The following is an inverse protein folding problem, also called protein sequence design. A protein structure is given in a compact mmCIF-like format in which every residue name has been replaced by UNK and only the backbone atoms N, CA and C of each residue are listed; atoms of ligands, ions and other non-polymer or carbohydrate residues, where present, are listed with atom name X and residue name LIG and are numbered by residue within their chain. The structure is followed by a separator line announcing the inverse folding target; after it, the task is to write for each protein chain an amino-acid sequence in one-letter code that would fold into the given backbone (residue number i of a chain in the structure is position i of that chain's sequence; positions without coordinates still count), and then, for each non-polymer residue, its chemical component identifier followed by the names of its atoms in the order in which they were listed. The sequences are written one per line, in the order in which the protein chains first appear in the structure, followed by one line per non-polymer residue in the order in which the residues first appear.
data_IF_506099902397
#
_entry.id   IF_506099902397
#
_cell.length_a   1.000
_cell.length_b   1.000
_cell.length_c   1.000
_cell.angle_alpha   90.00
_cell.angle_beta   90.00
_cell.angle_gamma   90.00
#
_symmetry.space_group_name_H-M   'P 1'
#
loop_
_entity.id
_entity.type
_entity.pdbx_description
1 polymer ?
#
# COMPACT_ATOMS: atom_id res chain seq x y z
N UNK A 1 18.47 59.70 -42.31
CA UNK A 1 17.99 60.27 -40.88
C UNK A 1 18.40 58.94 -39.56
N UNK A 2 19.04 58.51 -39.43
CA UNK A 2 19.98 57.48 -37.96
C UNK A 2 20.45 58.72 -37.57
N UNK A 3 20.49 58.63 -36.26
CA UNK A 3 21.46 59.25 -34.76
C UNK A 3 21.56 58.13 -33.94
N UNK A 4 22.71 57.61 -33.71
CA UNK A 4 23.92 58.20 -33.37
C UNK A 4 24.12 57.67 -31.46
N UNK A 5 24.80 57.03 -31.41
CA UNK A 5 26.00 56.71 -30.68
C UNK A 5 26.16 57.51 -29.33
N UNK A 6 26.22 57.55 -28.00
CA UNK A 6 27.55 56.57 -27.31
C UNK A 6 27.50 57.72 -26.48
N UNK A 7 27.57 57.66 -25.13
CA UNK A 7 28.68 57.98 -23.55
C UNK A 7 29.08 59.38 -23.61
N UNK A 8 28.93 59.52 -22.17
CA UNK A 8 29.95 60.28 -21.50
C UNK A 8 29.20 59.80 -19.94
N UNK A 9 30.19 59.42 -18.83
CA UNK A 9 30.14 59.37 -17.76
C UNK A 9 30.20 60.71 -17.02
N UNK A 10 29.56 60.90 -15.71
CA UNK A 10 29.83 60.32 -14.11
C UNK A 10 30.86 61.67 -13.82
N UNK A 11 30.49 62.70 -13.16
CA UNK A 11 30.77 63.67 -12.68
C UNK A 11 31.08 63.80 -11.22
N UNK A 12 32.12 63.09 -10.72
CA UNK A 12 32.65 63.99 -9.24
C UNK A 12 31.72 64.32 -8.19
N UNK A 13 31.64 64.14 -6.79
CA UNK A 13 31.90 64.64 -5.82
C UNK A 13 31.98 65.91 -5.15
N UNK A 14 31.62 65.95 -4.24
CA UNK A 14 31.58 66.77 -3.03
C UNK A 14 30.74 67.94 -2.16
N UNK A 15 30.68 67.31 -1.03
CA UNK A 15 30.19 67.97 0.23
C UNK A 15 29.04 67.98 0.99
N UNK A 16 29.22 68.01 1.95
CA UNK A 16 28.70 68.97 2.93
C UNK A 16 26.81 68.19 3.96
N UNK A 17 27.38 67.50 4.96
CA UNK A 17 26.43 67.61 6.62
C UNK A 17 24.49 67.55 6.23
N UNK A 18 24.25 67.05 6.94
CA UNK A 18 23.67 67.81 8.35
C UNK A 18 22.78 66.70 8.79
N UNK A 19 22.63 66.23 10.14
CA UNK A 19 22.29 65.51 11.25
C UNK A 19 20.25 65.87 10.99
N UNK A 20 19.57 64.71 11.02
CA UNK A 20 18.29 64.70 11.24
C UNK A 20 18.22 63.40 11.63
N UNK A 21 17.14 62.72 12.57
CA UNK A 21 16.64 61.25 13.43
C UNK A 21 15.70 60.97 12.20
N UNK A 22 16.27 59.79 12.21
CA UNK A 22 14.78 58.86 11.51
C UNK A 22 14.57 57.36 12.02
N UNK A 23 13.95 57.18 13.31
CA UNK A 23 12.87 56.30 13.28
C UNK A 23 13.25 54.83 12.65
N UNK A 24 13.89 54.19 13.66
CA UNK A 24 14.29 52.57 13.71
C UNK A 24 12.68 52.06 13.86
N UNK A 25 11.89 51.93 12.45
CA UNK A 25 10.85 50.70 12.30
C UNK A 25 11.50 49.49 12.47
N UNK A 26 11.67 48.56 13.10
CA UNK A 26 12.41 47.52 13.50
C UNK A 26 10.50 46.54 12.60
N UNK A 27 10.61 46.16 11.22
CA UNK A 27 10.01 45.05 10.84
C UNK A 27 10.58 43.35 10.93
N UNK A 28 9.61 42.97 11.79
CA UNK A 28 9.92 41.84 12.66
C UNK A 28 9.23 41.06 11.29
N UNK A 29 9.55 40.21 10.41
CA UNK A 29 9.43 39.11 9.67
C UNK A 29 8.76 37.74 10.78
N UNK A 30 7.85 37.52 10.39
CA UNK A 30 7.31 36.47 11.02
C UNK A 30 8.18 34.76 10.41
N UNK A 31 9.03 34.35 11.66
CA UNK A 31 10.10 33.46 10.77
C UNK A 31 8.88 32.08 10.82
N UNK A 32 8.91 30.96 9.98
CA UNK A 32 8.01 29.84 9.32
C UNK A 32 8.88 29.20 11.07
N UNK A 33 8.16 28.78 11.49
CA UNK A 33 8.07 27.87 13.13
C UNK A 33 7.94 26.33 12.13
N UNK A 34 9.15 25.78 12.16
CA UNK A 34 9.26 24.38 11.85
C UNK A 34 8.96 24.09 12.85
N UNK A 35 7.72 23.08 12.45
CA UNK A 35 6.92 22.20 13.01
C UNK A 35 6.89 20.72 12.24
N UNK A 36 8.50 20.00 12.66
CA UNK A 36 8.72 18.83 11.91
C UNK A 36 7.94 17.88 13.58
N UNK A 37 7.07 17.30 13.08
CA UNK A 37 6.51 16.16 14.12
C UNK A 37 7.66 15.01 14.39
N UNK A 38 8.59 15.03 15.59
CA UNK A 38 9.19 13.83 15.74
C UNK A 38 8.57 12.52 15.50
N UNK A 39 9.30 11.22 14.21
CA UNK A 39 8.42 10.45 14.31
C UNK A 39 8.73 9.66 15.30
N UNK A 40 7.81 9.34 16.40
CA UNK A 40 8.16 8.48 17.44
C UNK A 40 8.23 6.77 16.98
N UNK A 41 9.06 6.16 16.76
CA UNK A 41 8.59 4.71 16.29
C UNK A 41 7.70 4.05 17.14
N UNK A 42 6.80 3.10 16.54
CA UNK A 42 5.46 2.47 17.12
C UNK A 42 6.21 1.38 18.12
N UNK A 43 4.87 1.65 18.85
CA UNK A 43 5.52 0.00 20.20
C UNK A 43 5.03 -1.00 19.65
N UNK A 44 5.43 -1.59 20.23
CA UNK A 44 5.12 -3.51 20.46
C UNK A 44 3.69 -4.01 19.84
N UNK A 45 2.89 -2.68 20.39
CA UNK A 45 1.61 -3.10 20.59
C UNK A 45 0.63 -2.80 19.53
N UNK A 46 1.13 -1.63 18.92
CA UNK A 46 0.57 -0.93 17.66
C UNK A 46 1.39 -1.62 16.69
N UNK A 47 2.52 -1.94 16.51
CA UNK A 47 3.26 -3.38 15.51
C UNK A 47 2.49 -4.37 15.73
N UNK A 48 1.85 -5.05 16.81
CA UNK A 48 0.89 -6.00 16.83
C UNK A 48 -0.28 -6.21 16.09
N UNK A 49 -1.13 -4.34 16.25
CA UNK A 49 -2.15 -4.75 15.38
C UNK A 49 -3.23 -5.39 16.02
N UNK A 50 -3.26 -4.23 17.26
CA UNK A 50 -5.20 -5.01 17.89
C UNK A 50 -5.91 -3.79 18.97
N UNK A 51 -6.56 -2.49 18.63
CA UNK A 51 -7.47 -2.20 19.55
C UNK A 51 -8.27 -0.81 18.58
N UNK A 52 -9.45 -1.17 17.84
CA UNK A 52 -10.22 0.18 17.47
C UNK A 52 -11.33 -0.59 17.92
N UNK A 53 -11.97 0.80 18.88
CA UNK A 53 -13.41 0.00 19.16
C UNK A 53 -14.44 -0.39 18.16
N UNK A 54 -14.91 -1.78 18.47
CA UNK A 54 -16.09 -2.03 18.02
C UNK A 54 -17.33 -1.12 17.46
N UNK A 55 -17.77 -0.77 16.39
CA UNK A 55 -18.58 0.29 16.03
C UNK A 55 -19.78 -1.11 16.05
N UNK A 56 -20.45 -0.92 17.05
CA UNK A 56 -22.33 -1.10 17.46
C UNK A 56 -23.15 -0.63 16.64
N UNK A 57 -23.36 -1.41 15.35
CA UNK A 57 -24.74 -0.89 14.32
C UNK A 57 -25.08 -2.27 14.08
N UNK A 58 -26.90 -2.57 14.38
CA UNK A 58 -26.97 -3.35 14.30
C UNK A 58 -27.31 -3.66 12.55
N UNK A 59 -26.91 -4.91 11.86
CA UNK A 59 -27.19 -5.23 10.50
C UNK A 59 -28.63 -5.49 10.77
N UNK A 60 -28.67 -5.31 9.84
CA UNK A 60 -30.38 -5.79 9.30
C UNK A 60 -30.19 -7.44 8.81
N UNK A 61 -30.58 -8.60 8.59
CA UNK A 61 -30.65 -9.86 8.15
C UNK A 61 -31.02 -9.81 6.49
N UNK A 62 -29.67 -9.84 5.93
CA UNK A 62 -30.16 -10.02 4.26
C UNK A 62 -31.27 -11.46 3.94
N UNK A 63 -32.18 -11.32 3.55
CA UNK A 63 -33.60 -12.01 3.27
C UNK A 63 -32.71 -13.73 2.49
N UNK A 64 -33.05 -14.85 2.80
CA UNK A 64 -32.51 -15.86 1.94
C UNK A 64 -32.56 -16.08 0.58
N UNK A 65 -31.51 -15.49 -0.26
CA UNK A 65 -31.26 -16.31 -1.46
C UNK A 65 -31.31 -17.77 -1.13
N UNK A 66 -31.61 -18.65 -1.87
CA UNK A 66 -31.66 -19.76 -2.56
C UNK A 66 -30.25 -20.53 -2.96
N UNK A 67 -29.43 -21.32 -2.49
CA UNK A 67 -28.33 -21.85 -3.07
C UNK A 67 -28.47 -21.75 -4.72
N UNK A 68 -27.47 -21.22 -5.05
CA UNK A 68 -26.51 -21.51 -6.63
C UNK A 68 -26.05 -22.96 -6.25
N UNK A 69 -26.18 -23.94 -6.71
CA UNK A 69 -25.56 -25.00 -7.25
C UNK A 69 -24.23 -24.96 -7.50
N UNK A 70 -23.24 -25.71 -6.34
CA UNK A 70 -21.94 -25.39 -6.59
C UNK A 70 -21.62 -26.53 -7.69
N UNK A 71 -20.66 -25.58 -8.70
CA UNK A 71 -19.84 -26.66 -9.50
C UNK A 71 -19.02 -26.97 -8.88
N UNK A 72 -18.03 -27.58 -8.51
CA UNK A 72 -17.05 -28.33 -7.64
C UNK A 72 -15.83 -27.59 -8.84
N UNK A 73 -15.03 -27.03 -8.13
CA UNK A 73 -13.73 -26.04 -8.41
C UNK A 73 -12.90 -26.97 -8.85
N UNK A 74 -12.58 -27.34 -10.14
CA UNK A 74 -11.68 -28.28 -10.89
C UNK A 74 -10.50 -28.65 -10.06
N UNK A 75 -10.11 -29.88 -9.46
CA UNK A 75 -9.10 -29.43 -8.51
C UNK A 75 -7.18 -29.20 -8.76
N UNK A 76 -6.68 -27.94 -8.61
CA UNK A 76 -5.73 -27.34 -8.44
C UNK A 76 -4.73 -28.04 -8.77
N UNK A 77 -4.10 -28.30 -9.46
CA UNK A 77 -2.26 -29.17 -9.86
C UNK A 77 -1.66 -28.97 -8.45
N UNK A 78 -1.89 -27.79 -7.64
CA UNK A 78 -0.77 -27.65 -6.67
C UNK A 78 -1.34 -27.74 -5.61
N UNK A 79 -0.26 -28.58 -3.93
CA UNK A 79 -0.67 -28.74 -2.87
C UNK A 79 -0.65 -27.92 -2.27
N UNK A 80 -1.45 -27.30 -0.42
CA UNK A 80 -0.97 -26.72 0.35
C UNK A 80 0.59 -26.52 0.62
N UNK A 81 0.72 -25.67 1.18
CA UNK A 81 2.44 -25.42 1.43
C UNK A 81 3.15 -25.47 0.11
N UNK A 82 2.78 -25.78 -0.83
CA UNK A 82 3.78 -25.81 -2.08
C UNK A 82 4.89 -24.73 -2.86
N UNK A 83 5.57 -24.83 -2.63
CA UNK A 83 6.26 -23.75 -3.14
C UNK A 83 6.87 -23.71 -4.76
N UNK A 84 7.08 -22.26 -5.06
CA UNK A 84 6.50 -21.58 -6.48
C UNK A 84 7.79 -20.90 -6.65
N UNK A 85 8.53 -20.59 -7.86
CA UNK A 85 9.20 -19.60 -7.96
C UNK A 85 8.58 -18.29 -8.85
N UNK A 86 8.98 -16.94 -8.87
CA UNK A 86 8.89 -15.89 -9.35
C UNK A 86 9.99 -14.59 -9.46
N UNK A 87 9.99 -14.01 -10.65
CA UNK A 87 10.95 -13.30 -10.78
C UNK A 87 12.62 -13.54 -9.90
N UNK A 88 12.63 -14.73 -10.08
CA UNK A 88 14.10 -15.52 -9.40
C UNK A 88 13.81 -15.43 -8.22
N UNK A 89 12.58 -15.28 -7.23
CA UNK A 89 12.45 -15.66 -6.04
C UNK A 89 12.08 -17.27 -5.90
N UNK A 90 12.66 -17.93 -4.66
CA UNK A 90 11.41 -18.89 -4.27
C UNK A 90 10.58 -18.88 -3.14
N UNK A 91 9.35 -18.87 -3.30
CA UNK A 91 8.85 -18.52 -2.55
C UNK A 91 7.91 -20.12 -1.64
N UNK A 92 7.87 -20.79 -0.20
CA UNK A 92 7.07 -21.42 -0.13
C UNK A 92 5.50 -20.72 0.38
N UNK A 93 4.38 -21.36 -0.43
CA UNK A 93 2.92 -20.90 0.41
C UNK A 93 2.74 -21.20 1.68
N UNK A 94 1.95 -20.08 2.57
CA UNK A 94 1.59 -20.81 4.02
C UNK A 94 0.96 -21.99 3.83
N UNK A 95 1.02 -22.87 4.97
CA UNK A 95 -0.08 -24.05 5.26
C UNK A 95 -1.25 -23.50 5.34
N UNK A 96 -2.28 -24.35 5.11
CA UNK A 96 -4.08 -23.68 4.84
C UNK A 96 -4.43 -23.02 3.82
N UNK A 97 -3.58 -22.54 2.79
CA UNK A 97 -3.50 -21.74 1.81
C UNK A 97 -4.07 -22.80 0.30
N UNK A 98 -5.18 -22.06 -0.13
CA UNK A 98 -5.87 -22.97 -1.19
C UNK A 98 -5.23 -22.39 -2.62
N UNK A 99 -4.21 -23.11 -3.14
CA UNK A 99 -3.82 -22.60 -4.74
C UNK A 99 -5.08 -22.59 -5.67
N UNK A 100 -5.13 -21.52 -6.28
CA UNK A 100 -5.88 -21.43 -7.27
C UNK A 100 -4.95 -21.47 -8.65
N UNK A 101 -6.30 -21.81 -9.81
CA UNK A 101 -5.21 -21.45 -11.28
C UNK A 101 -5.03 -20.28 -11.21
N UNK A 102 -4.41 -19.30 -11.54
CA UNK A 102 -4.67 -17.95 -11.88
C UNK A 102 -5.65 -17.41 -12.52
N UNK A 103 -6.39 -16.14 -12.82
CA UNK A 103 -7.08 -15.74 -13.94
C UNK A 103 -7.35 -15.33 -14.65
N UNK A 104 -5.43 -14.67 -14.93
CA UNK A 104 -4.98 -13.90 -16.16
C UNK A 104 -3.55 -14.13 -15.89
N UNK A 105 -2.65 -14.07 -17.26
CA UNK A 105 -1.46 -14.45 -17.36
C UNK A 105 -0.27 -13.77 -16.24
N UNK A 106 -0.94 -12.20 -16.13
CA UNK A 106 -0.12 -11.23 -15.80
C UNK A 106 0.04 -12.05 -13.67
N UNK A 107 -0.98 -12.76 -13.76
CA UNK A 107 -1.09 -13.21 -11.99
C UNK A 107 -0.39 -14.58 -12.29
N UNK A 108 1.26 -14.55 -11.51
CA UNK A 108 1.87 -15.71 -11.28
C UNK A 108 1.47 -16.78 -10.33
N UNK A 109 1.01 -16.22 -9.31
CA UNK A 109 0.49 -16.92 -8.32
C UNK A 109 -1.22 -16.53 -7.89
N UNK A 110 -1.94 -17.21 -7.22
CA UNK A 110 -3.19 -16.76 -6.64
C UNK A 110 -3.45 -17.81 -5.88
N UNK A 111 -4.08 -17.29 -4.68
CA UNK A 111 -4.10 -18.30 -3.73
C UNK A 111 -5.81 -18.21 -2.96
N UNK A 112 -6.74 -18.90 -2.60
CA UNK A 112 -7.98 -18.41 -1.95
C UNK A 112 -7.34 -18.89 0.05
N UNK A 113 -7.93 -17.70 0.90
CA UNK A 113 -7.39 -17.62 2.55
C UNK A 113 -8.57 -18.01 3.55
N UNK A 114 -8.98 -19.36 3.55
CA UNK A 114 -9.87 -19.59 3.97
C UNK A 114 -10.04 -18.89 5.24
N UNK A 115 -11.76 -18.13 5.25
CA UNK A 115 -12.38 -17.15 6.16
C UNK A 115 -11.69 -17.58 7.48
N UNK A 116 -12.27 -16.46 8.22
CA UNK A 116 -12.31 -16.65 9.52
C UNK A 116 -13.52 -17.72 10.26
N UNK A 117 -13.93 -18.18 11.06
CA UNK A 117 -14.85 -18.55 11.58
C UNK A 117 -16.46 -17.72 11.74
N UNK A 118 -16.37 -15.96 12.11
CA UNK A 118 -17.40 -15.54 11.98
C UNK A 118 -17.37 -14.44 10.51
N UNK A 119 -16.14 -14.59 9.70
CA UNK A 119 -16.59 -13.95 8.38
C UNK A 119 -17.44 -15.00 7.48
N UNK A 120 -17.64 -14.57 6.43
CA UNK A 120 -18.86 -15.55 5.56
C UNK A 120 -17.72 -15.13 4.22
N UNK A 121 -16.55 -14.45 4.00
CA UNK A 121 -15.97 -14.12 2.60
C UNK A 121 -14.02 -14.66 3.24
N UNK A 122 -13.75 -15.35 2.52
CA UNK A 122 -12.42 -16.24 1.98
C UNK A 122 -11.47 -14.82 1.69
N UNK A 123 -10.41 -14.52 1.74
CA UNK A 123 -9.24 -14.10 1.46
C UNK A 123 -9.15 -14.31 0.24
N UNK A 124 -8.21 -13.54 -0.70
CA UNK A 124 -7.57 -13.30 -1.62
C UNK A 124 -6.21 -13.04 -1.87
N UNK A 125 -5.41 -13.96 -1.72
CA UNK A 125 -3.93 -13.36 -2.39
C UNK A 125 -3.16 -13.50 -3.82
N UNK A 126 -2.76 -12.81 -4.21
CA UNK A 126 -2.21 -12.59 -6.12
C UNK A 126 -0.90 -12.25 -5.92
N UNK A 127 -0.45 -12.54 -6.65
CA UNK A 127 1.05 -12.77 -6.76
C UNK A 127 1.57 -12.24 -8.57
N UNK A 128 1.87 -10.94 -8.50
CA UNK A 128 1.88 -10.25 -9.83
C UNK A 128 3.22 -9.48 -10.13
N UNK A 129 4.00 -9.25 -10.97
CA UNK A 129 5.04 -8.61 -11.58
C UNK A 129 4.92 -7.26 -10.95
N UNK A 130 5.72 -6.49 -10.39
CA UNK A 130 5.12 -5.24 -10.33
C UNK A 130 5.82 -4.08 -11.55
N UNK A 131 5.33 -3.32 -11.74
CA UNK A 131 5.59 -1.86 -12.62
C UNK A 131 5.43 -0.45 -12.12
N UNK A 132 5.97 0.43 -12.29
CA UNK A 132 6.07 1.46 -11.49
C UNK A 132 6.35 1.46 -10.53
N UNK A 133 7.21 2.34 -9.30
CA UNK A 133 7.79 2.50 -7.80
C UNK A 133 6.63 2.03 -6.81
N UNK A 134 6.86 1.97 -6.05
CA UNK A 134 6.74 1.87 -4.86
C UNK A 134 5.24 2.82 -4.09
N UNK A 135 5.77 4.27 -4.29
CA UNK A 135 4.58 4.98 -4.31
C UNK A 135 3.13 4.97 -4.82
N UNK A 136 3.50 4.83 -6.29
CA UNK A 136 2.85 4.86 -7.06
C UNK A 136 1.46 3.96 -7.32
N UNK A 137 2.33 2.56 -6.74
CA UNK A 137 1.01 1.20 -6.21
C UNK A 137 0.57 1.03 -4.99
N UNK A 138 0.72 2.02 -4.05
CA UNK A 138 0.17 2.60 -2.57
C UNK A 138 -0.51 3.24 -3.37
N UNK A 139 -0.56 4.43 -3.90
CA UNK A 139 -1.63 5.36 -4.47
C UNK A 139 -3.08 4.47 -5.32
N UNK A 140 -2.76 3.52 -5.83
CA UNK A 140 -3.50 2.46 -6.77
C UNK A 140 -4.13 1.71 -5.83
N UNK A 141 -3.50 1.42 -4.55
CA UNK A 141 -4.26 0.70 -3.47
C UNK A 141 -5.04 1.66 -2.68
N UNK A 142 -4.50 2.49 -2.45
CA UNK A 142 -5.61 3.49 -1.56
C UNK A 142 -6.98 4.03 -1.78
N UNK A 143 -6.44 4.12 -3.76
CA UNK A 143 -7.92 4.37 -4.16
C UNK A 143 -8.85 2.95 -4.50
N UNK A 144 -8.97 1.92 -4.27
CA UNK A 144 -9.64 1.07 -3.98
C UNK A 144 -10.38 0.76 -2.51
N UNK A 145 -10.49 1.76 -1.69
CA UNK A 145 -11.24 2.07 -0.30
C UNK A 145 -11.94 3.44 -0.69
N UNK A 146 -13.23 3.44 -0.07
CA UNK A 146 -14.30 4.58 -0.18
C UNK A 146 -13.60 5.58 0.68
N UNK A 147 -13.36 5.32 1.49
CA UNK A 147 -12.05 6.16 2.13
C UNK A 147 -10.75 6.20 2.38
N UNK A 148 -9.73 7.13 1.70
CA UNK A 148 -8.34 7.01 1.76
C UNK A 148 -7.94 6.61 2.72
N UNK A 149 -7.13 5.28 3.32
CA UNK A 149 -6.85 5.23 4.67
C UNK A 149 -5.72 5.28 4.66
N UNK A 150 -5.02 5.63 5.92
CA UNK A 150 -3.66 5.58 6.15
C UNK A 150 -2.54 4.32 6.38
N UNK A 151 -1.90 4.48 5.50
CA UNK A 151 -0.86 2.64 5.36
C UNK A 151 -0.12 2.66 6.58
N UNK A 152 -0.07 1.47 6.92
CA UNK A 152 0.81 0.92 7.96
C UNK A 152 1.68 0.45 7.15
N UNK A 153 3.11 0.81 7.33
CA UNK A 153 4.72 0.53 6.39
C UNK A 153 5.14 -0.36 7.49
N UNK A 154 5.60 -1.56 6.82
CA UNK A 154 7.05 -2.14 7.76
C UNK A 154 7.80 -2.33 6.75
N UNK A 155 9.14 -1.39 6.73
CA UNK A 155 10.50 -1.60 5.75
C UNK A 155 11.53 -2.79 6.54
N UNK A 156 12.00 -3.68 5.64
CA UNK A 156 12.84 -4.56 5.80
C UNK A 156 13.88 -5.41 4.97
N UNK A 157 14.98 -6.21 5.31
CA UNK A 157 15.11 -6.67 4.40
C UNK A 157 15.81 -8.30 4.49
N UNK A 158 15.08 -8.88 3.78
CA UNK A 158 15.09 -10.62 3.91
C UNK A 158 15.90 -10.80 2.90
N UNK A 159 16.93 -11.75 3.37
CA UNK A 159 17.88 -12.50 2.26
C UNK A 159 18.38 -11.51 1.29
N UNK A 160 18.78 -10.36 1.45
CA UNK A 160 19.50 -9.10 0.50
C UNK A 160 18.52 -8.57 0.25
N UNK A 161 17.20 -9.15 0.05
CA UNK A 161 16.10 -7.76 -0.63
C UNK A 161 15.44 -7.22 0.02
N UNK A 162 15.55 -5.42 -0.48
CA UNK A 162 14.04 -4.90 0.04
C UNK A 162 13.04 -5.41 -0.06
N UNK A 163 12.56 -5.07 1.35
CA UNK A 163 10.62 -5.52 1.29
C UNK A 163 10.32 -4.76 1.35
N UNK A 164 8.92 -4.22 1.47
CA UNK A 164 7.97 -3.11 2.52
C UNK A 164 6.78 -4.19 2.34
N UNK A 165 6.48 -4.53 3.30
CA UNK A 165 5.11 -4.62 4.05
C UNK A 165 3.96 -3.76 3.90
N UNK A 166 2.60 -3.35 3.45
CA UNK A 166 2.13 -2.65 3.63
C UNK A 166 0.46 -3.03 4.23
N UNK A 167 -0.19 -2.48 5.10
CA UNK A 167 -1.10 -2.74 5.70
C UNK A 167 -2.13 -1.63 5.40
N UNK A 168 -3.64 -1.96 5.03
CA UNK A 168 -4.57 -0.90 4.54
C UNK A 168 -6.17 -1.44 5.18
N UNK A 169 -6.61 -0.74 5.99
CA UNK A 169 -7.84 -0.94 6.63
C UNK A 169 -8.96 -0.26 5.89
N UNK A 170 -10.06 -0.69 5.95
CA UNK A 170 -11.11 0.20 6.06
C UNK A 170 -12.41 0.11 4.85
N UNK A 171 -13.58 0.67 4.19
CA UNK A 171 -14.12 -0.12 3.43
C UNK A 171 -14.21 -0.52 2.04
N UNK A 172 -13.09 -1.57 1.12
CA UNK A 172 -13.10 -1.83 0.04
C UNK A 172 -13.86 -1.71 -0.78
N UNK A 173 -13.89 -1.31 -1.61
CA UNK A 173 -14.22 -0.80 -3.24
C UNK A 173 -14.20 -2.21 -4.16
N UNK A 174 -14.71 -3.19 -4.25
CA UNK A 174 -14.49 -4.61 -4.48
C UNK A 174 -14.86 -4.74 -5.88
N UNK A 175 -14.66 -4.89 -7.15
CA UNK A 175 -14.70 -5.78 -8.29
C UNK A 175 -14.05 -6.71 -9.02
N UNK A 176 -15.27 -7.43 -9.27
CA UNK A 176 -14.74 -9.35 -9.63
C UNK A 176 -14.39 -8.90 -10.94
N UNK A 177 -14.31 -8.00 -11.53
CA UNK A 177 -13.80 -7.71 -12.50
C UNK A 177 -12.93 -6.22 -12.92
N UNK A 178 -11.78 -5.80 -12.26
CA UNK A 178 -11.31 -4.44 -12.27
C UNK A 178 -11.12 -3.43 -13.36
N UNK A 179 -11.04 -4.08 -14.48
CA UNK A 179 -10.62 -3.54 -15.37
C UNK A 179 -12.00 -3.41 -16.60
N UNK A 180 -12.92 -3.64 -15.83
CA UNK A 180 -14.15 -3.30 -16.50
C UNK A 180 -15.12 -2.45 -16.23
N UNK A 181 -15.07 -1.13 -16.99
CA UNK A 181 -16.02 0.17 -16.72
C UNK A 181 -17.21 0.17 -16.11
N UNK A 182 -18.03 -0.88 -17.09
CA UNK A 182 -19.37 -1.41 -16.62
C UNK A 182 -19.49 -1.89 -15.55
N UNK A 183 -18.64 -2.77 -14.22
CA UNK A 183 -19.24 -3.29 -13.37
C UNK A 183 -18.74 -2.26 -12.29
N UNK A 184 -19.95 -1.90 -11.55
CA UNK A 184 -20.38 -1.18 -10.19
C UNK A 184 -19.05 -1.71 -9.29
N UNK A 185 -18.82 -1.24 -8.35
CA UNK A 185 -17.27 -1.65 -7.08
C UNK A 185 -18.84 -2.09 -6.31
N UNK A 186 -18.55 -3.05 -5.62
CA UNK A 186 -19.27 -3.41 -4.40
C UNK A 186 -18.30 -2.97 -3.24
N UNK A 187 -19.22 -2.18 -2.29
CA UNK A 187 -18.67 -1.70 -0.94
C UNK A 187 -18.48 -2.85 0.10
N UNK A 188 -17.40 -3.49 0.65
CA UNK A 188 -17.00 -4.30 1.41
C UNK A 188 -16.48 -3.74 3.02
N UNK A 189 -17.45 -2.96 3.91
CA UNK A 189 -16.91 -2.85 4.96
C UNK A 189 -15.84 -4.17 5.91
N UNK A 190 -15.07 -3.20 6.74
CA UNK A 190 -14.13 -3.90 7.50
C UNK A 190 -13.59 -5.18 6.90
N UNK A 191 -12.50 -4.11 5.64
CA UNK A 191 -11.87 -5.10 4.84
C UNK A 191 -10.49 -4.96 5.23
N UNK A 192 -9.50 -5.72 5.09
CA UNK A 192 -7.82 -5.42 4.99
C UNK A 192 -7.32 -5.62 3.37
N UNK A 193 -6.44 -4.65 3.56
CA UNK A 193 -5.47 -5.41 2.05
C UNK A 193 -4.23 -5.51 3.32
N UNK A 194 -3.32 -6.87 2.88
CA UNK A 194 -1.81 -6.67 3.28
C UNK A 194 -0.91 -7.32 2.09
N UNK A 195 -0.20 -6.16 2.09
CA UNK A 195 0.46 -6.29 0.82
C UNK A 195 2.23 -6.60 0.78
N UNK A 196 3.02 -6.99 0.46
CA UNK A 196 4.46 -7.33 0.12
C UNK A 196 4.83 -6.76 -1.31
N UNK A 197 5.87 -5.61 -1.19
CA UNK A 197 6.62 -5.23 -2.27
C UNK A 197 8.09 -5.62 -1.78
N UNK A 198 8.75 -6.70 -2.98
CA UNK A 198 9.92 -6.93 -2.71
C UNK A 198 10.60 -6.95 -4.01
N UNK A 199 11.69 -6.21 -3.57
CA UNK A 199 12.76 -6.16 -4.69
C UNK A 199 13.57 -7.53 -5.27
N UNK A 200 13.11 -7.82 -5.66
CA UNK A 200 13.70 -9.59 -5.89
C UNK A 200 14.75 -9.69 -7.21
N UNK A 201 15.46 -11.01 -7.26
CA UNK A 201 16.75 -10.08 -8.42
C UNK A 201 16.40 -10.55 -9.45
N UNK A 202 14.99 -10.94 -10.62
CA UNK A 202 14.47 -10.64 -11.51
C UNK A 202 13.54 -9.44 -11.89
N UNK A 203 13.45 -8.64 -10.68
CA UNK A 203 12.89 -7.20 -10.52
C UNK A 203 11.80 -7.60 -9.46
N UNK A 204 10.83 -6.27 -9.52
CA UNK A 204 10.04 -5.51 -8.42
C UNK A 204 8.51 -7.03 -8.78
N UNK A 205 8.10 -7.28 -7.61
CA UNK A 205 7.48 -8.24 -7.39
C UNK A 205 6.28 -8.18 -6.16
N UNK A 206 4.79 -7.94 -6.14
CA UNK A 206 3.76 -7.73 -5.78
C UNK A 206 3.36 -8.96 -5.31
N UNK A 207 3.23 -9.36 -3.64
CA UNK A 207 2.48 -10.29 -2.92
C UNK A 207 1.30 -9.46 -2.21
N UNK A 208 0.32 -9.53 -3.12
CA UNK A 208 -1.33 -8.89 -2.62
C UNK A 208 -2.14 -9.05 -1.89
N UNK A 209 -2.39 -9.66 -0.84
CA UNK A 209 -3.69 -9.94 0.03
C UNK A 209 -4.86 -8.82 0.32
N UNK A 210 -6.20 -9.58 0.25
CA UNK A 210 -7.41 -8.49 0.51
C UNK A 210 -8.42 -9.82 0.93
N UNK A 211 -10.00 -9.45 1.92
CA UNK A 211 -10.66 -9.96 2.44
C UNK A 211 -10.80 -9.22 3.96
N UNK A 212 -12.08 -9.80 4.28
CA UNK A 212 -12.62 -9.35 5.31
C UNK A 212 -11.44 -9.19 6.58
N UNK A 213 -11.48 -8.32 8.02
CA UNK A 213 -10.09 -7.87 8.62
C UNK A 213 -10.12 -8.78 9.51
N UNK A 214 -11.15 -9.77 9.98
CA UNK A 214 -11.04 -11.21 10.83
C UNK A 214 -10.32 -11.80 9.90
N UNK A 215 -10.39 -12.02 9.25
CA UNK A 215 -10.03 -13.38 8.16
C UNK A 215 -8.54 -13.03 7.56
N UNK A 216 -8.43 -11.56 7.68
CA UNK A 216 -6.73 -10.92 6.95
C UNK A 216 -5.87 -11.42 8.74
N UNK A 217 -6.75 -10.69 9.62
CA UNK A 217 -6.24 -10.90 11.09
C UNK A 217 -5.60 -12.28 11.42
N UNK A 218 -6.69 -13.05 10.98
CA UNK A 218 -5.67 -14.90 11.26
C UNK A 218 -4.93 -15.45 10.44
N UNK A 219 -4.68 -14.77 9.42
CA UNK A 219 -3.67 -15.34 8.09
C UNK A 219 -2.58 -13.89 8.60
N UNK A 220 -2.39 -13.07 9.15
CA UNK A 220 -1.50 -12.16 9.10
C UNK A 220 0.32 -12.61 9.49
N UNK A 221 -0.01 -13.24 10.42
CA UNK A 221 1.08 -14.22 11.01
C UNK A 221 2.15 -15.07 9.96
N UNK A 222 1.23 -16.22 9.50
CA UNK A 222 1.57 -16.62 7.97
C UNK A 222 1.94 -15.85 6.74
N UNK A 223 1.19 -14.70 6.96
CA UNK A 223 1.66 -13.43 5.22
C UNK A 223 3.44 -13.10 5.60
N UNK A 224 3.58 -12.92 7.02
CA UNK A 224 5.14 -11.84 7.14
C UNK A 224 5.75 -13.16 7.11
N UNK A 225 5.51 -14.53 7.56
CA UNK A 225 6.70 -16.08 7.63
C UNK A 225 6.63 -16.00 6.41
N UNK A 226 5.36 -16.19 5.90
CA UNK A 226 6.52 -16.53 3.80
C UNK A 226 7.07 -15.04 3.64
N UNK A 227 6.55 -13.98 3.83
CA UNK A 227 7.64 -12.88 3.18
C UNK A 227 9.07 -12.94 4.18
N UNK A 228 9.14 -13.88 5.27
CA UNK A 228 10.44 -13.36 5.90
C UNK A 228 10.95 -14.44 5.43
N UNK A 229 10.34 -15.63 4.71
CA UNK A 229 11.05 -16.74 4.11
C UNK A 229 11.65 -16.52 3.02
N UNK A 230 11.66 -15.73 2.46
CA UNK A 230 11.77 -15.45 0.71
C UNK A 230 13.42 -15.93 0.67
N UNK A 231 13.58 -16.48 -0.39
CA UNK A 231 14.72 -16.93 -0.95
C UNK A 231 15.29 -16.50 -2.38
N UNK A 232 16.36 -15.77 -2.59
CA UNK A 232 16.41 -16.30 -4.11
C UNK A 232 16.58 -17.77 -4.51
N UNK A 233 15.69 -17.72 -5.78
CA UNK A 233 15.89 -19.13 -6.52
C UNK A 233 17.37 -19.67 -6.95
N UNK A 234 18.30 -20.19 -6.47
CA UNK A 234 19.18 -21.13 -6.96
C UNK A 234 19.27 -21.57 -8.66
N UNK A 235 20.18 -20.85 -9.35
CA UNK A 235 20.43 -21.13 -10.61
C UNK A 235 20.60 -22.34 -10.55
#
# INVERSE_FOLDING_TARGET
MKFSTRFIDILVSVRVSLVTAMLLLVVVFPGCSDSRPQHEEPTPEEARGSAHPALKAPIPAPAAAAPAAGGEPAASPWKPGEAFVVMGLKVKAPEGWLRQKPANRMRKAQFKLPHAENDTFDGELTVIPAFGGMDANLQRWKQQFKEVPEPLINKRKVAGMEVSIVQLDGTYMYKARPMDPAEAAQPRPDYRVLAAVVQAPGGQVFFKSFGPRATMEKWQEAFTDMVDSFAPAQE
#
